data_IF_018398301356
#
_entry.id   IF_018398301356
#
_cell.length_a   1.000
_cell.length_b   1.000
_cell.length_c   1.000
_cell.angle_alpha   90.00
_cell.angle_beta   90.00
_cell.angle_gamma   90.00
#
_symmetry.space_group_name_H-M   'P 1'
#
loop_
_entity.id
_entity.type
_entity.pdbx_description
1 polymer ?
#
# COMPACT_ATOMS: atom_id res chain seq x y z
N UNK A 1 51.24 15.22 -12.28
CA UNK A 1 49.71 14.62 -12.23
C UNK A 1 49.01 14.51 -11.38
N UNK A 2 49.32 15.97 -10.11
CA UNK A 2 48.45 16.21 -9.01
C UNK A 2 47.00 17.13 -9.17
N UNK A 3 46.86 17.37 -10.47
CA UNK A 3 45.84 18.85 -10.70
C UNK A 3 44.89 17.72 -10.87
N UNK A 4 44.89 16.83 -11.86
CA UNK A 4 43.67 16.21 -12.41
C UNK A 4 42.31 16.00 -11.68
N UNK A 5 42.84 15.36 -10.24
CA UNK A 5 42.37 14.11 -9.26
C UNK A 5 41.74 15.30 -8.59
N UNK A 6 41.26 16.82 -8.74
CA UNK A 6 40.43 17.77 -7.95
C UNK A 6 39.32 17.77 -8.53
N UNK A 7 39.28 17.50 -9.80
CA UNK A 7 38.12 18.07 -10.79
C UNK A 7 36.93 16.67 -10.57
N UNK A 8 37.09 15.96 -10.38
CA UNK A 8 36.45 14.25 -9.96
C UNK A 8 35.44 14.85 -8.73
N UNK A 9 35.80 15.57 -7.84
CA UNK A 9 35.28 15.75 -6.88
C UNK A 9 34.33 16.75 -6.44
N UNK A 10 33.97 17.39 -7.36
CA UNK A 10 33.04 18.91 -7.98
C UNK A 10 31.97 18.11 -8.21
N UNK A 11 31.87 17.31 -8.99
CA UNK A 11 31.18 16.43 -9.78
C UNK A 11 30.62 15.38 -8.82
N UNK A 12 30.94 15.11 -7.17
CA UNK A 12 29.94 14.48 -6.37
C UNK A 12 28.60 15.45 -6.42
N UNK A 13 27.97 15.44 -7.49
CA UNK A 13 26.50 16.48 -7.53
C UNK A 13 26.11 15.65 -6.32
N UNK A 14 25.37 16.90 -5.64
CA UNK A 14 24.53 16.57 -4.45
C UNK A 14 23.22 16.19 -4.98
N UNK A 15 23.41 15.07 -4.65
CA UNK A 15 22.07 13.89 -5.10
C UNK A 15 21.16 14.54 -3.74
N UNK A 16 20.56 15.59 -3.73
CA UNK A 16 19.38 15.90 -2.74
C UNK A 16 18.41 14.84 -3.34
N UNK A 17 18.36 13.73 -2.68
CA UNK A 17 17.23 12.93 -2.65
C UNK A 17 16.06 13.57 -1.64
N UNK A 18 15.34 14.51 -2.73
CA UNK A 18 14.09 14.69 -2.66
C UNK A 18 13.64 13.34 -1.90
N UNK A 19 13.38 13.38 -0.13
CA UNK A 19 12.46 12.65 0.58
C UNK A 19 10.74 13.20 -0.21
N UNK A 20 10.62 12.76 -1.39
CA UNK A 20 9.08 12.87 -1.70
C UNK A 20 7.96 12.23 -0.78
N UNK A 21 7.98 13.51 0.09
CA UNK A 21 7.07 13.02 1.33
C UNK A 21 5.43 12.42 1.09
N UNK A 22 5.67 10.93 0.86
CA UNK A 22 5.03 9.99 1.11
C UNK A 22 4.39 9.24 1.46
N UNK A 23 2.41 9.18 2.02
CA UNK A 23 2.06 8.28 2.66
C UNK A 23 2.95 7.06 1.34
N UNK A 24 2.91 5.89 2.54
CA UNK A 24 3.72 4.60 2.06
C UNK A 24 2.52 3.61 2.72
N UNK A 25 1.87 2.87 1.72
CA UNK A 25 1.19 1.87 1.97
C UNK A 25 1.59 0.59 1.90
N UNK A 26 1.72 -0.12 2.64
CA UNK A 26 2.49 -1.39 3.05
C UNK A 26 0.78 -2.89 2.94
N UNK A 27 0.52 -3.72 2.16
CA UNK A 27 -0.06 -4.77 2.50
C UNK A 27 0.17 -6.04 2.58
N UNK A 28 0.21 -6.42 3.72
CA UNK A 28 0.00 -7.71 4.29
C UNK A 28 -1.06 -8.68 5.05
N UNK A 29 -1.85 -9.15 3.57
CA UNK A 29 -3.13 -9.75 3.59
C UNK A 29 -3.25 -11.32 3.07
N UNK A 30 -2.82 -12.37 4.31
CA UNK A 30 -2.60 -13.67 4.29
C UNK A 30 -3.48 -14.29 3.18
N UNK A 31 -3.45 -15.54 2.85
CA UNK A 31 -4.50 -16.09 2.41
C UNK A 31 -4.92 -15.99 0.76
N UNK A 32 -4.46 -14.66 0.48
CA UNK A 32 -4.55 -13.83 -1.27
C UNK A 32 -3.03 -14.79 -1.98
N UNK A 33 -2.79 -15.84 -1.55
CA UNK A 33 -1.36 -16.37 -1.73
C UNK A 33 -1.13 -17.03 -3.58
N UNK A 34 -1.20 -16.39 -4.43
CA UNK A 34 -0.61 -17.10 -5.60
C UNK A 34 -1.34 -16.78 -6.92
N UNK A 35 -2.35 -15.97 -7.21
CA UNK A 35 -3.09 -14.95 -8.08
C UNK A 35 -3.45 -13.74 -8.17
N UNK A 36 -2.80 -13.24 -9.50
CA UNK A 36 -3.25 -11.92 -9.38
C UNK A 36 -4.65 -11.16 -9.26
N UNK A 37 -5.80 -12.00 -8.38
CA UNK A 37 -6.71 -12.11 -8.28
C UNK A 37 -7.49 -10.73 -7.28
N UNK A 38 -6.72 -10.72 -6.41
CA UNK A 38 -7.72 -9.85 -5.20
C UNK A 38 -6.76 -8.25 -5.05
N UNK A 39 -7.20 -7.24 -5.23
CA UNK A 39 -6.77 -5.78 -4.57
C UNK A 39 -7.80 -5.72 -3.76
N UNK A 40 -6.71 -4.62 -2.83
CA UNK A 40 -7.43 -3.63 -1.95
C UNK A 40 -7.69 -2.06 -2.49
N UNK A 41 -8.64 -1.85 -2.54
CA UNK A 41 -9.22 -0.34 -2.96
C UNK A 41 -9.93 0.55 -2.06
N UNK A 42 -8.61 1.69 -2.06
CA UNK A 42 -9.25 3.01 -0.64
C UNK A 42 -9.40 4.22 -1.54
N UNK A 43 -10.73 4.69 -1.06
CA UNK A 43 -11.13 6.26 -2.06
C UNK A 43 -9.57 6.98 -1.61
N UNK A 44 -10.07 7.87 -3.30
CA UNK A 44 -8.97 8.74 -4.06
C UNK A 44 -7.41 8.30 -4.01
N UNK A 45 -7.70 6.83 -3.90
CA UNK A 45 -6.30 6.52 -4.21
C UNK A 45 -6.08 5.11 -5.43
N UNK A 46 -6.94 4.77 -5.56
CA UNK A 46 -7.79 3.14 -5.99
C UNK A 46 -7.34 2.14 -5.83
N UNK A 47 -6.87 0.94 -6.81
CA UNK A 47 -6.78 -0.43 -6.27
C UNK A 47 -5.73 -1.12 -5.96
N UNK A 48 -5.05 -1.39 -5.11
CA UNK A 48 -3.73 -1.64 -4.95
C UNK A 48 -3.45 -3.32 -5.05
N UNK A 49 -2.70 -3.78 -5.59
CA UNK A 49 -2.38 -5.19 -6.14
C UNK A 49 -1.78 -6.18 -4.75
N UNK A 50 -3.27 -7.17 -4.30
CA UNK A 50 -2.34 -7.99 -3.30
C UNK A 50 -0.87 -8.83 -3.19
N UNK A 51 -1.01 -9.22 -4.59
CA UNK A 51 0.17 -10.13 -4.85
C UNK A 51 1.93 -9.40 -5.44
N UNK A 52 1.42 -8.05 -5.71
CA UNK A 52 2.28 -7.39 -5.84
C UNK A 52 3.04 -6.86 -4.58
N UNK A 53 1.71 -6.52 -3.51
CA UNK A 53 2.38 -6.04 -1.99
C UNK A 53 3.00 -7.67 -1.51
N UNK A 54 2.62 -8.70 -1.71
CA UNK A 54 3.20 -9.87 -0.90
C UNK A 54 4.75 -9.81 -1.55
N UNK A 55 5.02 -9.40 -2.28
CA UNK A 55 6.12 -9.53 -3.36
C UNK A 55 6.98 -8.26 -2.42
N UNK A 56 6.59 -7.45 -1.53
CA UNK A 56 7.12 -6.49 -0.96
C UNK A 56 7.15 -5.15 -1.81
N UNK A 57 5.82 -4.84 -2.62
CA UNK A 57 6.10 -3.36 -3.23
C UNK A 57 5.18 -2.79 -2.57
N UNK A 58 5.58 -1.81 -1.82
CA UNK A 58 5.22 -0.19 -0.99
C UNK A 58 4.52 0.78 -2.13
N UNK A 59 3.29 0.97 -2.08
CA UNK A 59 2.75 1.98 -2.62
C UNK A 59 2.83 3.61 -2.18
N UNK A 60 3.43 4.40 -2.64
CA UNK A 60 3.99 5.90 -2.50
C UNK A 60 2.52 6.83 -2.62
N UNK A 61 1.89 7.29 -2.22
CA UNK A 61 0.69 8.33 -1.95
C UNK A 61 1.05 9.32 -2.06
N UNK A 62 0.91 10.67 -2.86
CA UNK A 62 1.50 12.10 -2.72
C UNK A 62 0.47 12.85 -1.91
N UNK A 63 -0.23 12.48 -1.24
CA UNK A 63 -1.34 13.04 -0.07
C UNK A 63 -2.02 12.61 0.84
N UNK A 64 -2.07 12.83 1.72
CA UNK A 64 -3.00 12.23 3.00
C UNK A 64 -3.78 11.32 2.48
N UNK A 65 -4.03 9.81 2.77
CA UNK A 65 -5.13 8.81 2.41
C UNK A 65 -5.89 8.31 4.05
N UNK A 66 -7.32 8.66 3.61
CA UNK A 66 -8.56 8.07 4.49
C UNK A 66 -8.26 6.26 4.54
N UNK A 67 -8.55 5.90 5.77
CA UNK A 67 -8.45 4.46 5.88
C UNK A 67 -10.03 4.21 6.20
N UNK A 68 -10.68 4.88 6.66
CA UNK A 68 -11.79 4.67 7.16
C UNK A 68 -12.99 3.92 6.42
N UNK A 69 -12.53 3.69 4.62
CA UNK A 69 -13.13 3.56 4.31
C UNK A 69 -12.20 2.14 3.13
N UNK A 70 -12.30 1.25 3.05
CA UNK A 70 -11.43 0.05 2.36
C UNK A 70 -12.59 -0.89 1.73
N UNK A 71 -12.37 -1.18 0.70
CA UNK A 71 -12.97 -2.58 -0.45
C UNK A 71 -11.68 -3.57 -0.82
N UNK A 72 -12.55 -4.22 -0.88
CA UNK A 72 -11.20 -5.62 -1.78
C UNK A 72 -12.46 -5.50 -3.00
N UNK A 73 -11.56 -6.22 -4.06
CA UNK A 73 -12.16 -6.60 -5.36
C UNK A 73 -11.83 -8.21 -5.64
N UNK A 74 -12.41 -8.90 -6.30
CA UNK A 74 -12.48 -10.34 -6.54
C UNK A 74 -11.95 -9.93 -7.97
N UNK A 75 -11.31 -9.84 -8.99
CA UNK A 75 -11.68 -10.24 -10.58
C UNK A 75 -11.92 -11.17 -10.66
N UNK A 76 -12.08 -12.56 -9.90
CA UNK A 76 -12.78 -13.61 -10.61
C UNK A 76 -13.87 -13.74 -10.49
N UNK A 77 -14.53 -12.85 -9.60
CA UNK A 77 -16.14 -12.87 -9.59
C UNK A 77 -16.65 -10.95 -10.31
N UNK A 78 -16.29 -10.87 -11.21
CA UNK A 78 -16.73 -10.00 -11.93
C UNK A 78 -16.65 -8.43 -11.57
N UNK A 79 -15.26 -8.48 -10.48
CA UNK A 79 -14.78 -7.14 -10.47
C UNK A 79 -16.08 -6.74 -9.17
N UNK A 80 -16.73 -7.57 -8.22
CA UNK A 80 -17.59 -6.95 -7.23
C UNK A 80 -16.58 -6.19 -5.82
N UNK A 81 -16.60 -5.05 -5.72
CA UNK A 81 -15.93 -4.18 -4.35
C UNK A 81 -16.93 -5.13 -3.31
N UNK A 82 -16.40 -5.84 -2.30
CA UNK A 82 -16.93 -6.02 -1.39
C UNK A 82 -16.11 -4.77 -0.24
N UNK A 83 -17.17 -3.91 0.21
CA UNK A 83 -16.75 -3.32 1.50
C UNK A 83 -16.63 -3.86 2.95
N UNK A 84 -15.57 -3.21 3.61
CA UNK A 84 -14.39 -4.06 4.38
C UNK A 84 -15.04 -3.24 5.95
N UNK A 85 -15.24 -4.09 6.83
CA UNK A 85 -14.61 -3.59 8.31
C UNK A 85 -13.46 -2.82 8.47
N UNK A 86 -13.13 -1.85 8.83
CA UNK A 86 -11.99 -1.69 8.46
C UNK A 86 -11.48 -1.06 10.36
N UNK A 87 -12.48 -2.05 11.21
CA UNK A 87 -12.12 -1.17 12.92
C UNK A 87 -11.66 -0.24 13.03
N UNK A 88 -11.28 0.44 14.58
CA UNK A 88 -11.08 1.10 14.81
C UNK A 88 -9.40 1.59 14.80
N UNK A 89 -8.59 0.69 14.32
CA UNK A 89 -7.03 0.50 14.12
C UNK A 89 -7.26 1.58 12.93
N UNK A 90 -7.89 0.99 11.67
CA UNK A 90 -7.96 2.08 10.68
C UNK A 90 -8.89 3.02 10.08
N UNK A 91 -9.69 3.41 11.16
CA UNK A 91 -10.54 4.48 11.09
C UNK A 91 -9.75 6.54 11.29
N UNK A 92 -8.66 6.06 10.42
CA UNK A 92 -7.77 7.37 10.50
C UNK A 92 -7.73 8.13 9.60
N UNK A 93 -7.17 9.10 9.41
CA UNK A 93 -5.94 9.34 7.72
C UNK A 93 -4.03 8.64 8.19
N UNK A 94 -3.56 8.92 7.03
CA UNK A 94 -2.11 8.92 6.95
C UNK A 94 -2.02 9.89 6.20
N UNK A 95 -1.35 10.42 6.92
CA UNK A 95 -0.40 11.84 6.30
C UNK A 95 0.97 11.78 5.61
N UNK A 96 1.10 12.53 4.61
CA UNK A 96 2.43 12.60 3.99
C UNK A 96 3.70 12.01 4.99
N UNK A 97 4.75 11.39 4.21
CA UNK A 97 5.86 11.21 5.36
C UNK A 97 5.37 9.56 6.42
N UNK A 98 4.53 9.62 6.48
CA UNK A 98 3.96 8.32 7.31
C UNK A 98 3.98 7.00 6.52
N UNK A 99 4.27 6.03 7.40
CA UNK A 99 4.08 4.31 6.51
C UNK A 99 2.87 3.81 7.37
N UNK A 100 1.68 3.06 6.69
CA UNK A 100 0.40 2.15 6.66
C UNK A 100 1.29 0.79 6.63
N UNK A 101 0.72 0.16 7.43
CA UNK A 101 0.89 -1.57 7.49
C UNK A 101 -0.78 -1.88 7.64
N UNK A 102 -1.04 -2.23 6.98
CA UNK A 102 -2.74 -3.18 6.52
C UNK A 102 -2.82 -4.28 6.63
N UNK A 103 -2.83 -5.16 7.26
CA UNK A 103 -3.07 -6.81 7.79
C UNK A 103 -4.03 -7.11 7.73
N UNK A 104 -4.11 -8.51 7.95
CA UNK A 104 -5.38 -9.24 7.96
C UNK A 104 -5.46 -10.62 7.10
N UNK A 105 -6.27 -11.43 6.85
CA UNK A 105 -6.64 -12.74 6.57
C UNK A 105 -7.68 -12.73 5.69
N UNK A 106 -7.67 -12.90 4.45
CA UNK A 106 -8.59 -13.02 3.48
C UNK A 106 -9.24 -14.61 3.83
N UNK A 107 -10.64 -14.34 3.57
CA UNK A 107 -12.16 -15.07 3.65
C UNK A 107 -12.62 -14.92 2.78
N UNK A 108 -13.51 -16.18 2.25
CA UNK A 108 -14.81 -16.12 1.48
C UNK A 108 -16.20 -16.17 2.01
N UNK A 109 -16.94 -15.35 1.47
CA UNK A 109 -18.40 -15.79 2.20
C UNK A 109 -19.01 -16.41 1.05
N UNK A 110 -19.29 -17.58 1.89
CA UNK A 110 -20.36 -18.17 0.87
C UNK A 110 -20.84 -17.88 -0.81
N UNK A 111 -21.06 -16.81 -0.98
CA UNK A 111 -22.25 -16.07 -2.04
C UNK A 111 -21.03 -15.28 -2.98
N UNK A 112 -19.88 -16.21 -3.13
CA UNK A 112 -18.82 -15.24 -3.99
C UNK A 112 -18.23 -13.60 -3.88
N UNK A 113 -18.68 -13.27 -2.56
CA UNK A 113 -18.59 -12.05 -1.95
C UNK A 113 -16.59 -12.68 -0.86
N UNK A 114 -15.47 -11.70 -0.94
CA UNK A 114 -14.75 -11.46 -0.44
C UNK A 114 -14.33 -10.77 0.96
N UNK A 115 -13.96 -11.13 1.93
CA UNK A 115 -13.92 -10.25 3.09
C UNK A 115 -12.08 -10.47 3.77
N UNK A 116 -11.34 -9.39 4.40
CA UNK A 116 -10.36 -9.45 4.93
C UNK A 116 -11.12 -9.48 6.92
N UNK A 117 -10.90 -10.77 7.55
CA UNK A 117 -10.90 -10.74 8.90
C UNK A 117 -9.94 -10.13 9.35
N UNK A 118 -9.98 -9.51 10.67
CA UNK A 118 -9.01 -9.34 11.23
C UNK A 118 -7.91 -8.24 10.92
N UNK A 119 -9.11 -7.30 10.31
CA UNK A 119 -8.11 -6.17 9.36
C UNK A 119 -7.87 -5.34 10.44
N UNK A 120 -6.83 -4.45 10.46
CA UNK A 120 -5.63 -4.05 11.19
C UNK A 120 -4.87 -2.96 10.52
N UNK A 121 -4.54 -1.66 10.88
CA UNK A 121 -3.63 -0.73 10.37
C UNK A 121 -2.97 -0.36 11.48
N UNK A 122 -1.45 -0.67 11.08
CA UNK A 122 -0.49 0.38 12.00
C UNK A 122 0.30 1.40 11.67
N UNK A 123 0.32 2.71 12.30
CA UNK A 123 0.66 4.06 11.31
C UNK A 123 2.24 3.99 12.09
N UNK A 124 3.16 4.35 11.26
CA UNK A 124 4.36 4.90 11.91
C UNK A 124 5.25 5.87 11.28
#
# INVERSE_FOLDING_TARGET
MKRLLILFIALAGIQTALADDAANIKIKINGAMGDNRYFLCLPDVGCLSMLAAQKGKIYPIFHSVDLSEMYITDTGNSFHLSAQNPGSSCNTSVDTNQTVTITGNLANKGNGGVSINQLHCKIS
#
